data_IF_350233007854
#
_entry.id   IF_350233007854
#
_cell.length_a   1.000
_cell.length_b   1.000
_cell.length_c   1.000
_cell.angle_alpha   90.00
_cell.angle_beta   90.00
_cell.angle_gamma   90.00
#
_symmetry.space_group_name_H-M   'P 1'
#
loop_
_entity.id
_entity.type
_entity.pdbx_description
1 polymer ?
#
# COMPACT_ATOMS: atom_id res chain seq x y z
N UNK A 1 -17.51 19.29 -35.58
CA UNK A 1 -16.35 19.99 -34.39
C UNK A 1 -15.39 20.81 -35.58
N UNK A 2 -15.81 22.26 -36.15
CA UNK A 2 -15.01 22.92 -37.24
C UNK A 2 -14.01 23.57 -36.32
N UNK A 3 -12.49 23.60 -36.66
CA UNK A 3 -11.96 24.08 -36.23
C UNK A 3 -11.56 25.91 -36.72
N UNK A 4 -11.40 27.06 -36.10
CA UNK A 4 -11.44 28.01 -37.00
C UNK A 4 -9.78 27.98 -37.21
N UNK A 5 -9.77 28.55 -38.77
CA UNK A 5 -8.61 28.79 -39.65
C UNK A 5 -7.61 30.03 -38.69
N UNK A 6 -6.88 29.99 -38.33
CA UNK A 6 -6.31 31.10 -37.88
C UNK A 6 -5.79 32.18 -39.37
N UNK A 7 -6.19 33.24 -39.60
CA UNK A 7 -5.74 33.78 -40.41
C UNK A 7 -4.58 34.47 -40.34
N UNK A 8 -3.02 34.16 -40.68
CA UNK A 8 -1.82 34.79 -40.70
C UNK A 8 -1.89 35.79 -41.84
N UNK A 9 -2.47 37.08 -41.01
CA UNK A 9 -2.18 38.57 -42.36
C UNK A 9 -0.43 38.49 -42.19
N UNK A 10 0.21 38.13 -43.31
CA UNK A 10 1.51 38.94 -43.83
C UNK A 10 1.52 40.17 -43.69
N UNK A 11 2.30 40.60 -43.15
CA UNK A 11 2.48 42.07 -42.41
C UNK A 11 3.93 42.29 -43.93
N UNK A 12 3.51 42.84 -44.72
CA UNK A 12 4.31 43.83 -46.09
C UNK A 12 4.68 45.11 -45.29
N UNK A 13 6.29 45.08 -45.20
CA UNK A 13 6.29 46.61 -44.95
C UNK A 13 6.49 47.33 -46.16
N UNK A 14 5.69 48.50 -46.49
CA UNK A 14 6.19 49.01 -47.61
C UNK A 14 4.85 49.96 -48.11
N UNK A 15 4.22 51.17 -48.00
CA UNK A 15 4.12 51.90 -48.24
C UNK A 15 3.33 53.18 -47.44
N UNK A 16 4.00 54.27 -47.39
CA UNK A 16 3.38 55.72 -46.69
C UNK A 16 2.44 55.80 -47.21
N UNK A 17 1.47 56.16 -46.54
CA UNK A 17 -0.01 56.83 -46.06
C UNK A 17 -0.38 57.37 -44.42
N UNK A 18 -0.35 59.05 -45.00
CA UNK A 18 -0.93 59.72 -43.53
C UNK A 18 -2.14 59.45 -42.64
N UNK A 19 -2.17 59.08 -41.62
CA UNK A 19 -3.21 59.51 -40.84
C UNK A 19 -2.75 59.30 -39.36
N UNK A 20 -1.90 60.11 -38.55
CA UNK A 20 -2.78 60.34 -37.34
C UNK A 20 -3.53 60.95 -36.83
N UNK A 21 -4.59 59.79 -36.45
CA UNK A 21 -5.87 60.82 -35.38
C UNK A 21 -6.41 59.89 -34.94
N UNK A 22 -6.93 59.70 -33.64
CA UNK A 22 -8.04 58.97 -32.91
C UNK A 22 -6.97 58.14 -32.13
N UNK A 23 -6.46 58.34 -30.91
CA UNK A 23 -5.84 57.72 -29.89
C UNK A 23 -6.78 56.55 -28.92
N UNK A 24 -7.27 55.38 -29.62
CA UNK A 24 -7.88 54.13 -29.25
C UNK A 24 -7.78 53.14 -29.67
N UNK A 25 -7.75 52.10 -29.00
CA UNK A 25 -7.68 50.61 -29.75
C UNK A 25 -8.59 50.18 -30.86
N UNK A 26 -8.51 49.77 -32.39
CA UNK A 26 -8.50 49.37 -32.64
C UNK A 26 -10.10 48.38 -32.26
N UNK A 27 -11.68 48.44 -33.40
CA UNK A 27 -12.70 48.28 -32.44
C UNK A 27 -12.81 46.32 -32.58
N UNK A 28 -11.75 46.54 -33.75
CA UNK A 28 -11.38 44.17 -34.39
C UNK A 28 -10.52 43.64 -33.48
N UNK A 29 -9.26 44.73 -32.19
CA UNK A 29 -8.42 44.25 -31.61
C UNK A 29 -9.31 44.18 -30.36
N UNK A 30 -10.22 45.14 -30.13
CA UNK A 30 -11.01 44.98 -28.60
C UNK A 30 -12.04 43.89 -28.56
N UNK A 31 -12.26 43.50 -29.74
CA UNK A 31 -12.94 41.80 -30.01
C UNK A 31 -12.17 40.80 -30.01
N UNK A 32 -10.80 41.09 -30.32
CA UNK A 32 -9.71 40.01 -30.06
C UNK A 32 -9.44 39.73 -29.02
N UNK A 33 -9.42 40.65 -28.16
CA UNK A 33 -9.46 40.73 -26.86
C UNK A 33 -10.20 40.07 -25.76
N UNK A 34 -11.27 40.52 -26.28
CA UNK A 34 -12.69 40.30 -25.27
C UNK A 34 -12.29 38.07 -25.45
N UNK A 35 -12.35 38.17 -26.68
CA UNK A 35 -12.23 36.55 -27.35
C UNK A 35 -10.73 35.58 -26.46
N UNK A 36 -9.87 36.04 -26.80
CA UNK A 36 -9.07 35.77 -25.96
C UNK A 36 -8.73 35.77 -24.33
N UNK A 37 -9.79 36.65 -23.68
CA UNK A 37 -9.73 37.07 -22.71
C UNK A 37 -10.67 35.66 -21.94
N UNK A 38 -11.86 35.33 -22.41
CA UNK A 38 -12.77 33.79 -22.54
C UNK A 38 -12.26 32.89 -22.81
N UNK A 39 -10.91 32.58 -23.27
CA UNK A 39 -10.38 31.18 -23.63
C UNK A 39 -9.32 31.32 -22.89
N UNK A 40 -8.38 32.11 -22.23
CA UNK A 40 -8.07 31.95 -21.14
C UNK A 40 -8.75 31.48 -19.45
N UNK A 41 -9.81 32.48 -19.46
CA UNK A 41 -10.57 31.59 -18.64
C UNK A 41 -11.04 30.10 -18.47
N UNK A 42 -11.27 29.71 -19.85
CA UNK A 42 -11.97 27.85 -19.84
C UNK A 42 -10.12 27.40 -19.70
N UNK A 43 -9.43 27.84 -20.24
CA UNK A 43 -7.86 27.29 -19.44
C UNK A 43 -7.90 27.10 -18.52
N UNK A 44 -7.95 28.16 -17.83
CA UNK A 44 -7.76 28.50 -16.10
C UNK A 44 -8.85 26.90 -15.55
N UNK A 45 -9.73 27.40 -16.07
CA UNK A 45 -10.93 26.46 -15.20
C UNK A 45 -10.30 24.64 -15.66
N UNK A 46 -9.39 24.36 -16.57
CA UNK A 46 -9.28 23.48 -17.52
C UNK A 46 -8.15 22.97 -16.63
N UNK A 47 -7.29 23.84 -16.20
CA UNK A 47 -5.76 23.71 -15.35
C UNK A 47 -6.49 23.49 -14.07
N UNK A 48 -7.39 24.22 -13.26
CA UNK A 48 -7.81 23.77 -12.37
C UNK A 48 -8.65 22.31 -11.74
N UNK A 49 -9.21 22.13 -12.56
CA UNK A 49 -9.90 20.93 -12.80
C UNK A 49 -8.53 19.35 -13.42
N UNK A 50 -7.51 19.78 -13.76
CA UNK A 50 -6.50 18.78 -13.92
C UNK A 50 -5.88 19.17 -12.82
N UNK A 51 -5.46 19.95 -12.51
CA UNK A 51 -5.00 19.96 -10.71
C UNK A 51 -5.81 19.12 -9.74
N UNK A 52 -6.91 19.35 -9.56
CA UNK A 52 -7.78 18.71 -8.70
C UNK A 52 -7.97 17.07 -9.13
N UNK A 53 -8.34 16.57 -10.52
CA UNK A 53 -7.74 15.29 -10.79
C UNK A 53 -6.97 14.86 -10.52
N UNK A 54 -5.64 15.20 -10.39
CA UNK A 54 -4.42 14.83 -9.68
C UNK A 54 -4.48 14.95 -8.38
N UNK A 55 -4.68 15.25 -7.41
CA UNK A 55 -4.78 15.39 -5.91
C UNK A 55 -5.96 14.15 -5.94
N UNK A 56 -7.22 13.93 -6.32
CA UNK A 56 -7.91 12.70 -6.11
C UNK A 56 -6.89 11.03 -6.68
N UNK A 57 -6.19 11.60 -7.48
CA UNK A 57 -5.23 10.39 -7.74
C UNK A 57 -4.30 9.93 -7.25
N UNK A 58 -3.64 10.73 -6.52
CA UNK A 58 -2.91 11.32 -5.21
C UNK A 58 -3.60 10.57 -4.05
N UNK A 59 -4.86 10.76 -3.49
CA UNK A 59 -5.30 10.34 -2.49
C UNK A 59 -6.19 9.05 -2.46
N UNK A 60 -6.31 8.73 -4.36
CA UNK A 60 -6.46 6.77 -4.49
C UNK A 60 -5.73 5.98 -4.58
N UNK A 61 -4.10 6.81 -4.83
CA UNK A 61 -2.67 6.02 -4.30
C UNK A 61 -2.91 5.38 -2.96
N UNK A 62 -2.88 6.29 -2.22
CA UNK A 62 -2.64 6.36 -0.69
C UNK A 62 -3.64 5.63 -0.42
N UNK A 63 -5.39 5.43 -0.99
CA UNK A 63 -6.40 4.08 -0.69
C UNK A 63 -5.70 3.18 -0.73
N UNK A 64 -5.27 3.19 -2.04
CA UNK A 64 -4.96 2.06 -2.14
C UNK A 64 -3.56 1.13 -1.99
N UNK A 65 -2.43 1.90 -1.11
CA UNK A 65 -1.80 1.66 -0.59
C UNK A 65 -1.99 0.75 0.64
N UNK A 66 -2.91 1.67 1.65
CA UNK A 66 -3.65 0.90 2.84
C UNK A 66 -4.73 -0.61 2.40
N UNK A 67 -5.09 -0.35 1.07
CA UNK A 67 -5.77 -1.54 0.59
C UNK A 67 -4.83 -3.05 0.66
N UNK A 68 -3.52 -2.47 0.19
CA UNK A 68 -2.39 -3.62 -0.19
C UNK A 68 -1.78 -3.86 1.03
N UNK A 69 -1.31 -3.29 1.95
CA UNK A 69 -0.98 -3.70 3.19
C UNK A 69 -1.90 -4.43 3.86
N UNK A 70 -3.49 -3.56 4.19
CA UNK A 70 -4.25 -4.78 4.58
C UNK A 70 -4.55 -6.02 4.04
N UNK A 71 -4.05 -6.30 2.83
CA UNK A 71 -4.12 -7.80 2.13
C UNK A 71 -3.20 -8.51 2.68
N UNK A 72 -1.91 -7.91 2.40
CA UNK A 72 -0.65 -8.65 2.72
C UNK A 72 -0.98 -9.06 4.73
N UNK A 73 -1.40 -8.16 5.46
CA UNK A 73 -1.46 -8.77 6.92
C UNK A 73 -2.57 -9.67 6.76
N UNK A 74 -3.92 -9.86 5.79
CA UNK A 74 -4.36 -10.94 6.05
C UNK A 74 -3.74 -12.27 5.55
N UNK A 75 -2.99 -12.32 4.35
CA UNK A 75 -1.97 -12.95 3.83
C UNK A 75 -1.44 -13.98 4.92
N UNK A 76 -0.65 -12.80 6.10
CA UNK A 76 0.29 -13.19 6.97
C UNK A 76 -0.60 -14.52 7.86
N UNK A 77 -1.82 -13.89 8.13
CA UNK A 77 -2.45 -14.22 9.12
C UNK A 77 -3.06 -15.93 8.79
N UNK A 78 -3.34 -15.59 7.11
CA UNK A 78 -3.84 -17.51 6.43
C UNK A 78 -2.92 -18.30 6.54
N UNK A 79 -1.51 -17.37 6.14
CA UNK A 79 -0.15 -18.38 6.72
C UNK A 79 0.03 -18.90 7.49
N UNK A 80 -0.06 -18.05 8.60
CA UNK A 80 -0.20 -18.75 10.09
C UNK A 80 -1.45 -19.69 10.25
N UNK A 81 -2.42 -19.11 9.96
CA UNK A 81 -3.50 -20.47 10.17
C UNK A 81 -3.49 -21.90 9.50
N UNK A 82 -2.94 -21.63 8.18
CA UNK A 82 -2.42 -22.68 7.34
C UNK A 82 -1.77 -23.59 8.07
N UNK A 83 -0.69 -23.29 8.62
CA UNK A 83 0.58 -23.95 9.36
C UNK A 83 -0.46 -24.61 10.77
N UNK A 84 -1.18 -23.56 11.68
CA UNK A 84 -2.10 -24.67 12.23
C UNK A 84 -2.72 -25.43 12.49
N UNK A 85 -3.51 -25.68 11.52
CA UNK A 85 -4.45 -26.48 10.69
C UNK A 85 -3.77 -27.40 10.32
N UNK A 86 -2.73 -27.65 9.51
CA UNK A 86 -1.75 -28.47 9.12
C UNK A 86 -1.18 -29.22 10.20
N UNK A 87 -0.76 -28.52 11.58
CA UNK A 87 0.00 -28.90 12.75
C UNK A 87 -1.17 -29.43 13.41
N UNK A 88 -2.20 -29.34 13.77
CA UNK A 88 -3.64 -30.00 14.37
C UNK A 88 -3.60 -31.65 13.29
N UNK A 89 -3.68 -31.59 11.72
CA UNK A 89 -4.09 -32.44 11.16
C UNK A 89 -2.97 -33.58 11.10
N UNK A 90 -1.80 -33.49 11.17
CA UNK A 90 -0.45 -34.20 11.34
C UNK A 90 -0.49 -34.89 12.96
N UNK A 91 -0.95 -34.12 13.88
CA UNK A 91 -1.27 -34.46 15.20
C UNK A 91 -2.37 -35.59 15.52
N UNK A 92 -3.73 -35.10 14.49
CA UNK A 92 -4.91 -35.74 14.78
C UNK A 92 -5.32 -36.80 13.86
N UNK A 93 -4.30 -37.36 12.84
CA UNK A 93 -4.36 -38.15 12.18
C UNK A 93 -3.52 -39.58 13.12
N UNK A 94 -2.35 -39.13 13.57
CA UNK A 94 -1.56 -40.13 14.40
C UNK A 94 -2.75 -40.74 15.68
N UNK A 95 -3.17 -39.65 16.48
CA UNK A 95 -4.17 -40.10 16.97
C UNK A 95 -5.87 -40.98 16.67
N UNK A 96 -5.62 -41.28 15.34
CA UNK A 96 -7.15 -42.28 15.25
C UNK A 96 -6.30 -43.45 14.18
N UNK A 97 -5.47 -43.62 14.61
CA UNK A 97 -5.03 -45.38 14.48
C UNK A 97 -5.17 -45.74 15.83
N UNK A 98 -6.68 -47.05 15.40
CA UNK A 98 -6.86 -48.00 16.68
C UNK A 98 -5.53 -49.63 16.38
N UNK A 99 -4.92 -49.64 17.11
CA UNK A 99 -4.56 -51.13 17.16
C UNK A 99 -5.47 -51.88 16.56
N UNK A 100 -4.97 -52.26 14.75
CA UNK A 100 -5.23 -53.18 13.64
C UNK A 100 -4.85 -54.13 14.58
N UNK A 101 -5.70 -55.74 15.13
CA UNK A 101 -5.06 -56.74 15.46
C UNK A 101 -4.28 -57.52 14.26
N UNK A 102 -2.97 -57.66 14.90
CA UNK A 102 -2.17 -58.31 14.03
C UNK A 102 -1.35 -59.14 14.97
N UNK A 103 -1.07 -60.24 15.05
CA UNK A 103 -0.29 -61.13 16.47
C UNK A 103 1.06 -61.22 15.77
N UNK A 104 2.07 -60.73 16.04
CA UNK A 104 3.34 -60.90 15.74
C UNK A 104 4.40 -60.06 16.35
N UNK A 105 4.77 -60.76 16.98
CA UNK A 105 6.03 -60.78 17.92
C UNK A 105 6.33 -59.69 18.88
N UNK A 106 7.24 -60.25 20.32
CA UNK A 106 7.36 -59.23 21.38
C UNK A 106 8.66 -58.73 21.61
N UNK A 107 8.46 -56.84 22.29
CA UNK A 107 9.42 -56.67 22.78
C UNK A 107 10.37 -55.57 21.89
N UNK A 108 10.16 -55.02 20.42
CA UNK A 108 10.85 -53.92 20.05
C UNK A 108 10.03 -52.69 19.37
N UNK A 109 8.43 -52.96 20.56
CA UNK A 109 8.14 -51.22 20.04
C UNK A 109 8.07 -50.69 21.15
N UNK A 110 8.62 -50.84 22.74
CA UNK A 110 8.99 -49.97 23.49
C UNK A 110 10.03 -48.68 23.24
N UNK A 111 10.94 -48.55 21.90
CA UNK A 111 12.21 -48.14 22.21
C UNK A 111 12.18 -47.52 20.92
N UNK A 112 10.68 -46.92 20.31
CA UNK A 112 10.85 -45.80 19.34
C UNK A 112 11.05 -44.77 19.88
N UNK A 113 12.14 -43.60 19.57
CA UNK A 113 12.52 -42.93 20.28
C UNK A 113 11.64 -41.31 20.22
N UNK A 114 11.50 -40.91 20.96
CA UNK A 114 10.35 -39.70 20.77
C UNK A 114 10.83 -38.87 19.80
N UNK A 115 10.40 -38.13 19.30
CA UNK A 115 10.65 -36.74 17.86
C UNK A 115 11.05 -35.95 19.07
N UNK A 116 12.32 -34.96 18.53
CA UNK A 116 13.39 -34.37 19.28
C UNK A 116 12.16 -33.37 19.35
N UNK A 117 11.85 -32.18 20.50
CA UNK A 117 10.87 -31.25 19.83
C UNK A 117 12.30 -29.70 20.02
N UNK A 118 12.09 -29.80 18.54
CA UNK A 118 12.50 -28.88 17.91
C UNK A 118 11.90 -27.91 17.72
N UNK A 119 11.36 -27.12 17.83
CA UNK A 119 10.83 -25.58 17.43
C UNK A 119 11.27 -24.72 16.83
N UNK A 120 10.70 -23.77 15.52
CA UNK A 120 11.46 -22.50 15.37
C UNK A 120 10.70 -21.09 16.16
N UNK A 121 11.44 -20.59 16.61
CA UNK A 121 11.27 -19.21 17.46
C UNK A 121 12.17 -18.05 16.64
N UNK A 122 11.48 -17.08 15.96
CA UNK A 122 11.25 -15.98 15.50
C UNK A 122 13.12 -15.03 16.57
N UNK A 123 13.77 -15.09 16.46
CA UNK A 123 14.61 -14.02 16.95
C UNK A 123 14.72 -12.52 16.89
N UNK A 124 14.26 -12.11 15.56
CA UNK A 124 13.79 -10.85 15.27
C UNK A 124 13.60 -9.84 16.77
N UNK A 125 12.71 -10.23 17.75
CA UNK A 125 12.73 -9.82 18.62
C UNK A 125 13.36 -10.49 20.02
N UNK A 126 14.44 -11.10 19.55
CA UNK A 126 15.09 -11.65 20.76
C UNK A 126 15.76 -10.73 21.94
N UNK A 127 16.07 -9.22 21.43
CA UNK A 127 16.47 -8.52 23.03
C UNK A 127 14.97 -8.22 23.67
N UNK A 128 14.21 -7.92 23.32
CA UNK A 128 12.78 -7.83 24.12
C UNK A 128 12.48 -9.20 24.89
N UNK A 129 12.83 -10.17 23.94
CA UNK A 129 12.41 -11.53 24.51
C UNK A 129 13.04 -11.85 26.09
N UNK A 130 14.58 -11.00 25.61
CA UNK A 130 15.60 -11.57 26.72
C UNK A 130 15.34 -10.74 27.77
N UNK A 131 15.02 -9.10 27.42
CA UNK A 131 14.62 -8.63 28.66
C UNK A 131 13.45 -8.75 29.33
N UNK A 132 12.37 -9.61 29.07
CA UNK A 132 11.09 -9.69 29.66
C UNK A 132 11.08 -11.24 30.30
N UNK A 133 12.47 -12.06 30.11
CA UNK A 133 12.95 -13.14 30.91
C UNK A 133 13.99 -12.90 31.72
N UNK A 134 14.48 -12.27 32.07
CA UNK A 134 15.10 -11.38 32.97
C UNK A 134 14.31 -10.90 33.63
N UNK A 135 13.22 -9.92 33.53
CA UNK A 135 12.33 -9.15 34.60
C UNK A 135 11.20 -9.84 34.99
N UNK A 136 10.91 -11.72 34.55
CA UNK A 136 10.51 -12.13 34.87
C UNK A 136 11.27 -13.51 36.09
N UNK A 137 12.25 -13.64 35.56
CA UNK A 137 13.26 -14.08 36.71
C UNK A 137 13.70 -13.65 38.15
N UNK A 138 13.48 -11.77 37.94
CA UNK A 138 14.07 -10.74 38.94
C UNK A 138 12.87 -10.78 39.83
N UNK A 139 11.08 -11.02 39.01
CA UNK A 139 10.52 -10.95 40.15
C UNK A 139 10.54 -11.96 40.90
N UNK A 140 10.61 -13.30 40.65
CA UNK A 140 10.78 -14.67 41.03
C UNK A 140 11.36 -14.79 42.32
N UNK A 141 12.65 -14.27 41.98
CA UNK A 141 13.96 -14.28 43.00
C UNK A 141 13.30 -13.09 43.99
N UNK A 142 13.12 -12.00 43.85
CA UNK A 142 12.53 -11.16 44.70
C UNK A 142 11.38 -11.52 45.59
N UNK A 143 10.81 -12.16 45.09
CA UNK A 143 9.32 -12.94 45.83
C UNK A 143 10.09 -14.05 46.45
N UNK A 144 11.41 -14.51 46.26
CA UNK A 144 11.75 -15.85 47.25
C UNK A 144 12.32 -15.49 48.05
N UNK A 145 13.25 -13.83 48.33
CA UNK A 145 13.74 -13.31 49.21
C UNK A 145 12.85 -12.89 50.29
N UNK A 146 11.30 -12.74 50.04
CA UNK A 146 10.57 -11.78 50.98
C UNK A 146 9.74 -12.96 51.63
N UNK A 147 9.84 -13.78 51.44
CA UNK A 147 8.86 -15.08 52.07
C UNK A 147 9.96 -15.78 53.24
N UNK A 148 11.18 -15.21 53.44
CA UNK A 148 12.09 -16.68 54.55
C UNK A 148 12.22 -15.29 55.64
#
# INVERSE_FOLDING_TARGET
MSFPTRSLSTRLPGAASQNVSSGGPSPMLVARIAEKKAELEHLKQLRDLSAAVAGQMEALEQKLSTLSDGTEAIAMVIGNWHNVLRAISMASTKLAKPPTDEPTEPEEERSMPLPQTLVRIPTEHAPTLQAQAENAIEGAENSSMLSR
#
